data_IF_209972705844
#
_entry.id   IF_209972705844
#
_cell.length_a   1.000
_cell.length_b   1.000
_cell.length_c   1.000
_cell.angle_alpha   90.00
_cell.angle_beta   90.00
_cell.angle_gamma   90.00
#
_symmetry.space_group_name_H-M   'P 1'
#
loop_
_entity.id
_entity.type
_entity.pdbx_description
1 polymer ?
#
# COMPACT_ATOMS: atom_id res chain seq x y z
N UNK A 1 1.21 21.65 4.17
CA UNK A 1 1.75 21.17 2.80
C UNK A 1 0.45 20.87 2.28
N UNK A 2 0.68 21.39 0.91
CA UNK A 2 -0.11 21.12 -0.41
C UNK A 2 -0.02 19.61 -0.96
N UNK A 3 -1.20 19.04 -1.04
CA UNK A 3 -0.79 17.60 -1.49
C UNK A 3 -0.90 17.55 -2.74
N UNK A 4 0.47 16.94 -3.41
CA UNK A 4 0.98 17.04 -4.41
C UNK A 4 0.07 16.07 -5.29
N UNK A 5 -0.68 16.27 -6.46
CA UNK A 5 -1.12 15.42 -7.32
C UNK A 5 -0.27 14.94 -8.29
N UNK A 6 -0.21 13.17 -8.16
CA UNK A 6 1.17 12.73 -8.81
C UNK A 6 0.56 13.00 -10.84
N UNK A 7 1.36 12.74 -10.96
CA UNK A 7 1.21 12.58 -12.68
C UNK A 7 0.73 10.70 -12.76
N UNK A 8 0.67 10.52 -14.26
CA UNK A 8 0.09 9.51 -14.51
C UNK A 8 1.11 8.35 -15.00
N UNK A 9 1.75 8.58 -14.43
CA UNK A 9 3.66 7.63 -14.64
C UNK A 9 3.91 7.50 -13.18
N UNK A 10 4.08 8.85 -12.74
CA UNK A 10 3.53 8.40 -11.00
C UNK A 10 2.67 7.53 -9.89
N UNK A 11 1.64 7.97 -10.99
CA UNK A 11 0.67 6.81 -10.27
C UNK A 11 0.71 5.54 -10.58
N UNK A 12 1.10 5.41 -11.89
CA UNK A 12 1.37 3.95 -12.55
C UNK A 12 2.70 3.19 -11.71
N UNK A 13 3.88 4.10 -11.06
CA UNK A 13 4.57 3.97 -9.82
C UNK A 13 5.28 3.22 -8.63
N UNK A 14 3.54 3.81 -8.12
CA UNK A 14 3.04 3.69 -7.14
C UNK A 14 2.02 2.92 -6.61
N UNK A 15 1.66 2.45 -8.30
CA UNK A 15 0.47 1.45 -8.03
C UNK A 15 1.22 0.07 -8.58
N UNK A 16 2.23 0.10 -8.87
CA UNK A 16 3.42 -0.99 -8.96
C UNK A 16 4.25 -1.58 -7.49
N UNK A 17 4.34 -0.54 -6.71
CA UNK A 17 4.77 -0.27 -5.28
C UNK A 17 3.52 -0.94 -4.41
N UNK A 18 2.22 -0.52 -4.46
CA UNK A 18 1.44 -1.22 -4.06
C UNK A 18 0.89 -2.58 -4.49
N UNK A 19 1.24 -3.03 -5.62
CA UNK A 19 1.04 -4.64 -5.77
C UNK A 19 1.87 -5.42 -5.25
N UNK A 20 3.51 -4.60 -4.97
CA UNK A 20 4.57 -5.56 -4.44
C UNK A 20 4.46 -5.66 -2.86
N UNK A 21 4.18 -4.45 -2.11
CA UNK A 21 3.44 -4.13 -0.85
C UNK A 21 2.64 -5.66 -0.51
N UNK A 22 1.31 -5.69 -1.33
CA UNK A 22 0.44 -6.26 -0.74
C UNK A 22 0.70 -7.92 -1.40
N UNK A 23 1.84 -8.10 -2.26
CA UNK A 23 2.64 -9.22 -2.58
C UNK A 23 3.30 -10.02 -1.56
N UNK A 24 3.94 -9.45 -0.73
CA UNK A 24 4.78 -9.52 0.17
C UNK A 24 3.89 -9.78 1.17
N UNK A 25 2.73 -8.50 1.74
CA UNK A 25 2.25 -9.23 2.93
C UNK A 25 1.15 -10.12 2.25
N UNK A 26 1.10 -11.05 2.01
CA UNK A 26 -0.13 -12.08 1.23
C UNK A 26 -0.34 -12.94 2.03
N UNK A 27 0.54 -12.97 3.03
CA UNK A 27 -0.02 -14.20 4.54
C UNK A 27 -0.96 -13.39 5.82
N UNK A 28 -1.06 -11.97 5.01
CA UNK A 28 -1.71 -11.28 6.35
C UNK A 28 -3.33 -10.24 5.82
N UNK A 29 -3.73 -10.90 4.49
CA UNK A 29 -4.48 -10.02 3.93
C UNK A 29 -5.72 -9.81 4.51
N UNK A 30 -6.14 -10.54 5.06
CA UNK A 30 -7.45 -10.83 6.46
C UNK A 30 -7.19 -9.74 7.32
N UNK A 31 -6.11 -9.52 7.79
CA UNK A 31 -5.61 -8.18 8.86
C UNK A 31 -5.55 -7.38 8.46
N UNK A 32 -5.13 -6.52 7.25
CA UNK A 32 -4.91 -5.54 6.51
C UNK A 32 -6.09 -5.01 5.57
N UNK A 33 -6.22 -3.83 5.46
CA UNK A 33 -7.34 -3.09 4.69
C UNK A 33 -6.43 -1.94 3.61
N UNK A 34 -6.54 -1.25 2.19
CA UNK A 34 -5.87 -0.33 2.00
C UNK A 34 -7.21 0.80 2.33
N UNK A 35 -6.23 1.76 2.80
CA UNK A 35 -6.86 3.08 3.07
C UNK A 35 -6.42 4.38 2.31
N UNK A 36 -6.48 5.80 2.10
CA UNK A 36 -6.27 6.90 1.25
C UNK A 36 -6.32 6.76 -0.04
N UNK A 37 -5.55 7.57 -0.57
CA UNK A 37 -5.64 7.74 -2.39
C UNK A 37 -5.61 7.10 -3.24
N UNK A 38 -5.49 5.28 -2.50
CA UNK A 38 -5.79 4.30 -3.53
C UNK A 38 -7.35 3.78 -3.46
N UNK A 39 -8.18 4.20 -2.50
CA UNK A 39 -9.46 3.47 -2.25
C UNK A 39 -10.07 3.69 -3.14
N UNK A 40 -10.71 4.82 -3.87
CA UNK A 40 -11.05 5.13 -4.72
C UNK A 40 -10.98 4.54 -6.21
N UNK A 41 -9.81 4.83 -6.20
CA UNK A 41 -9.45 3.82 -8.27
C UNK A 41 -9.71 2.10 -7.65
N UNK A 42 -9.46 1.76 -6.36
CA UNK A 42 -9.72 0.03 -6.27
C UNK A 42 -10.97 0.00 -6.09
N UNK A 43 -11.83 0.74 -5.32
CA UNK A 43 -13.24 0.10 -5.25
C UNK A 43 -14.04 0.92 -6.54
N UNK A 44 -13.87 1.81 -7.55
CA UNK A 44 -14.70 1.99 -8.39
C UNK A 44 -13.61 2.85 -9.70
N UNK A 45 -12.75 1.31 -10.25
CA UNK A 45 -12.11 1.82 -11.01
C UNK A 45 -12.37 2.11 -12.64
N UNK A 46 -11.58 2.94 -13.06
CA UNK A 46 -11.94 3.42 -14.23
C UNK A 46 -12.74 4.93 -14.64
N UNK A 47 -12.82 5.76 -13.15
CA UNK A 47 -13.53 6.51 -13.19
C UNK A 47 -12.49 8.43 -12.43
N UNK A 48 -11.66 8.19 -13.21
CA UNK A 48 -10.75 8.74 -13.55
C UNK A 48 -10.26 9.47 -12.50
N UNK A 49 -9.93 8.09 -11.06
CA UNK A 49 -9.16 8.60 -9.96
C UNK A 49 -7.41 8.42 -10.32
N UNK A 50 -7.15 9.42 -9.67
CA UNK A 50 -5.53 9.52 -9.69
C UNK A 50 -4.47 8.34 -8.78
N UNK A 51 -5.27 8.47 -7.83
CA UNK A 51 -4.33 7.43 -7.16
C UNK A 51 -3.66 7.97 -6.29
N UNK A 52 -2.47 7.91 -6.03
CA UNK A 52 -1.41 8.46 -4.13
C UNK A 52 -0.48 8.57 -4.56
N UNK A 53 0.84 9.03 -3.79
CA UNK A 53 1.88 8.43 -4.59
C UNK A 53 2.21 7.52 -2.85
N UNK A 54 1.74 7.69 -2.26
CA UNK A 54 1.75 6.68 -0.86
C UNK A 54 0.94 5.51 -1.10
N UNK A 55 1.28 4.42 -0.47
CA UNK A 55 0.55 3.04 0.11
C UNK A 55 0.07 3.40 1.39
N UNK A 56 -0.84 3.33 1.80
CA UNK A 56 -1.35 3.29 3.41
C UNK A 56 -2.44 2.10 3.42
N UNK A 57 -2.24 1.73 4.35
CA UNK A 57 -2.60 0.57 4.99
C UNK A 57 -3.24 0.49 6.87
N UNK A 58 -4.18 0.05 6.78
CA UNK A 58 -4.73 -0.04 8.23
C UNK A 58 -4.56 -1.26 8.56
N UNK A 59 -4.41 -1.72 9.89
CA UNK A 59 -3.98 -2.96 10.57
C UNK A 59 -5.46 -3.60 11.18
N UNK A 60 -5.75 -4.54 11.01
CA UNK A 60 -6.94 -4.69 12.11
C UNK A 60 -6.65 -5.45 13.32
N UNK A 61 -6.51 -5.18 14.45
CA UNK A 61 -6.39 -5.25 15.38
C UNK A 61 -6.84 -6.60 16.07
N UNK A 62 -7.78 -6.75 15.34
CA UNK A 62 -9.21 -7.90 15.60
C UNK A 62 -9.07 -9.25 14.83
N UNK A 63 -7.98 -8.96 14.05
CA UNK A 63 -7.24 -10.16 12.87
C UNK A 63 -6.33 -10.70 13.20
N UNK A 64 -5.12 -10.04 13.48
CA UNK A 64 -3.73 -9.83 13.26
C UNK A 64 -3.46 -9.92 14.71
N UNK A 65 -2.79 -10.96 15.18
CA UNK A 65 -2.32 -11.75 16.61
C UNK A 65 -0.78 -10.46 17.12
N UNK A 66 -0.76 -10.12 17.99
CA UNK A 66 0.39 -9.10 18.68
C UNK A 66 1.69 -9.25 17.67
N UNK A 67 2.07 -10.55 18.05
CA UNK A 67 3.34 -11.26 16.71
C UNK A 67 2.77 -10.80 15.48
N UNK A 68 1.97 -11.14 14.86
CA UNK A 68 1.48 -11.50 13.53
C UNK A 68 1.47 -9.43 12.93
N UNK A 69 1.02 -8.71 13.58
CA UNK A 69 0.90 -7.15 13.78
C UNK A 69 2.84 -6.36 14.06
N UNK A 70 3.30 -7.13 14.29
CA UNK A 70 4.94 -7.22 14.09
C UNK A 70 5.51 -7.27 13.31
N UNK A 71 5.34 -8.56 12.51
CA UNK A 71 5.77 -9.38 11.59
C UNK A 71 5.35 -8.76 10.52
N UNK A 72 3.89 -8.06 10.02
CA UNK A 72 3.82 -6.74 9.19
C UNK A 72 4.34 -5.64 8.94
N UNK A 73 4.78 -5.23 10.38
CA UNK A 73 5.49 -4.37 10.40
C UNK A 73 6.92 -4.24 9.94
N UNK A 74 7.75 -5.44 10.08
CA UNK A 74 8.88 -6.10 9.61
C UNK A 74 9.08 -6.25 8.19
N UNK A 75 7.99 -7.02 7.86
CA UNK A 75 8.11 -7.11 5.94
C UNK A 75 7.53 -5.82 5.33
N UNK A 76 6.85 -4.72 5.97
CA UNK A 76 6.52 -3.80 4.98
C UNK A 76 8.04 -2.92 5.52
N UNK A 77 8.52 -3.14 6.20
CA UNK A 77 10.24 -2.16 6.43
C UNK A 77 10.87 -2.68 5.37
N UNK A 78 11.08 -4.32 5.63
CA UNK A 78 12.08 -5.20 4.27
C UNK A 78 11.33 -4.50 2.82
N UNK A 79 9.95 -4.53 2.59
CA UNK A 79 9.33 -4.01 1.51
C UNK A 79 9.97 -2.87 1.37
N UNK A 80 10.18 -1.62 2.00
CA UNK A 80 10.40 -0.23 1.63
C UNK A 80 11.87 -0.23 1.60
N UNK A 81 12.55 -1.09 2.41
CA UNK A 81 13.75 -1.04 1.75
C UNK A 81 14.79 -1.56 0.69
N UNK A 82 14.12 -2.68 -0.18
CA UNK A 82 14.01 -3.49 -1.14
C UNK A 82 13.88 -2.84 -2.14
N UNK A 83 12.39 -2.03 -2.19
CA UNK A 83 12.02 -1.03 -3.54
C UNK A 83 13.13 0.02 -3.31
N UNK A 84 13.89 0.73 -2.21
CA UNK A 84 14.77 1.33 -2.08
C UNK A 84 15.90 1.23 -2.91
N UNK A 85 16.23 -0.16 -2.94
CA UNK A 85 17.49 -0.74 -3.84
C UNK A 85 17.29 -0.78 -5.29
N UNK A 86 15.98 -0.74 -5.71
CA UNK A 86 15.45 -1.35 -7.09
C UNK A 86 15.22 -0.54 -7.93
N UNK A 87 14.50 0.47 -7.03
CA UNK A 87 14.18 2.22 -7.85
C UNK A 87 15.11 2.71 -8.03
#
# INVERSE_FOLDING_TARGET
MTAQIPSDDQAQASRAVLLDVLTILGLYLDGIVVIGGWVPELTFPGRGHVGSFDVDLALLRKRLAPDQRRQVLQDARYASDWIAEVA
#
